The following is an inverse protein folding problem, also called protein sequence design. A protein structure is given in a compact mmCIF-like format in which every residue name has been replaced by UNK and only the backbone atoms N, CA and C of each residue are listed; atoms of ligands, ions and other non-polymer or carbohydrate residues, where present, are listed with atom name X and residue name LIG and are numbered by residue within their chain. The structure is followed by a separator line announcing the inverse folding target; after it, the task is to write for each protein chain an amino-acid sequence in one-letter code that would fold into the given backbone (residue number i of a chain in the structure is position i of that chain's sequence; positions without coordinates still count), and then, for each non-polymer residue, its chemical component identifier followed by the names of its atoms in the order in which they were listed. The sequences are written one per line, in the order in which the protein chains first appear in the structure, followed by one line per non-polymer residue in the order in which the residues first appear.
data_IF_303957515496
#
_entry.id   IF_303957515496
#
_cell.length_a   1.000
_cell.length_b   1.000
_cell.length_c   1.000
_cell.angle_alpha   90.00
_cell.angle_beta   90.00
_cell.angle_gamma   90.00
#
_symmetry.space_group_name_H-M   'P 1'
#
loop_
_entity.id
_entity.type
_entity.pdbx_description
1 polymer ?
#
# COMPACT_ATOMS: atom_id res chain seq x y z
N UNK A 1 23.30 -8.29 0.77
CA UNK A 1 22.89 -9.52 0.39
C UNK A 1 20.75 -8.39 0.74
N UNK A 2 20.80 -9.05 -0.71
CA UNK A 2 19.27 -8.42 -0.85
C UNK A 2 18.09 -9.51 -0.08
N UNK A 3 16.97 -9.27 0.57
CA UNK A 3 16.54 -9.74 1.07
C UNK A 3 15.60 -11.21 -0.04
N UNK A 4 15.48 -12.11 0.62
CA UNK A 4 14.63 -13.41 -0.20
C UNK A 4 13.54 -12.57 -0.63
N UNK A 5 12.68 -12.84 -1.75
CA UNK A 5 11.57 -12.05 -1.98
C UNK A 5 10.16 -12.69 -1.66
N UNK A 6 9.32 -11.99 -0.74
CA UNK A 6 8.35 -12.34 -0.46
C UNK A 6 6.91 -12.75 -1.18
N UNK A 7 6.82 -13.97 -1.01
CA UNK A 7 5.46 -14.44 -1.70
C UNK A 7 4.61 -14.03 -1.56
N UNK A 8 3.66 -13.24 -2.60
CA UNK A 8 1.89 -12.78 -2.56
C UNK A 8 1.42 -13.41 -3.37
N UNK A 9 0.10 -13.50 -2.52
CA UNK A 9 -1.02 -14.64 -3.38
C UNK A 9 -2.54 -13.78 -3.13
N UNK A 10 -3.27 -14.18 -4.13
CA UNK A 10 -5.01 -13.81 -3.94
C UNK A 10 -4.92 -15.29 -3.23
N UNK A 11 -6.02 -15.79 -1.92
CA UNK A 11 -6.70 -16.47 -1.29
C UNK A 11 -7.84 -16.95 -2.01
N UNK A 12 -8.21 -18.44 -1.27
CA UNK A 12 -9.77 -18.49 -2.41
C UNK A 12 -10.91 -17.89 -1.76
N UNK A 13 -10.93 -16.78 -0.77
CA UNK A 13 -12.00 -15.90 -0.47
C UNK A 13 -11.78 -14.44 -1.40
N UNK A 14 -10.54 -14.20 -2.77
CA UNK A 14 -10.40 -13.41 -2.69
C UNK A 14 -9.83 -12.10 -2.16
N UNK A 15 -8.78 -12.28 -0.99
CA UNK A 15 -8.25 -11.73 -0.26
C UNK A 15 -6.68 -11.77 -0.56
N UNK A 16 -5.81 -10.51 -0.26
CA UNK A 16 -4.71 -10.55 -0.27
C UNK A 16 -4.05 -11.36 0.61
N UNK A 17 -2.97 -11.96 0.18
CA UNK A 17 -1.97 -12.77 1.68
C UNK A 17 -1.09 -12.62 1.04
N UNK A 18 0.21 -12.90 2.25
CA UNK A 18 1.70 -12.78 1.86
C UNK A 18 2.26 -14.15 2.80
N UNK A 19 3.63 -14.75 2.65
CA UNK A 19 4.26 -15.27 3.52
C UNK A 19 4.29 -14.46 4.91
N UNK A 20 4.56 -13.12 4.74
CA UNK A 20 4.26 -12.63 6.62
C UNK A 20 2.82 -12.45 6.76
N UNK A 21 1.94 -12.96 6.36
CA UNK A 21 0.30 -12.67 6.55
C UNK A 21 -0.65 -11.57 5.54
N UNK A 22 -1.68 -11.01 6.47
CA UNK A 22 -2.38 -10.57 4.82
C UNK A 22 -2.18 -8.93 4.64
N UNK A 23 -2.70 -8.56 3.37
CA UNK A 23 -2.24 -7.68 2.76
C UNK A 23 -3.40 -6.88 2.69
N UNK A 24 -3.15 -5.62 3.22
CA UNK A 24 -4.07 -4.66 2.91
C UNK A 24 -4.29 -3.96 2.25
N UNK A 25 -5.32 -4.52 0.97
CA UNK A 25 -6.06 -3.96 -0.73
C UNK A 25 -7.33 -2.80 -0.26
N UNK A 26 -7.08 -2.05 0.75
CA UNK A 26 -8.37 -1.18 1.13
C UNK A 26 -8.11 -0.18 1.14
N UNK A 27 -6.56 0.20 1.34
CA UNK A 27 -6.23 1.25 1.91
C UNK A 27 -6.48 2.70 0.67
N UNK A 28 -7.22 3.45 0.57
CA UNK A 28 -7.34 4.23 -0.32
C UNK A 28 -7.27 5.93 0.09
N UNK A 29 -6.74 6.15 -0.91
CA UNK A 29 -5.99 7.87 -0.59
C UNK A 29 -7.09 8.88 -1.25
N UNK A 30 -7.52 9.54 -1.02
CA UNK A 30 -7.98 10.74 -1.58
C UNK A 30 -7.65 11.90 -1.44
N UNK A 31 -7.47 12.94 -2.61
CA UNK A 31 -7.21 14.57 -2.40
C UNK A 31 -8.43 15.18 -2.83
N UNK A 32 -8.50 15.68 -1.69
CA UNK A 32 -9.72 17.08 -1.55
C UNK A 32 -9.50 18.06 -1.22
N UNK A 33 -10.23 18.98 -2.28
CA UNK A 33 -9.86 20.18 -2.42
C UNK A 33 -11.05 21.21 -1.32
N UNK A 34 -10.30 22.29 -0.49
CA UNK A 34 -11.72 22.90 -0.07
C UNK A 34 -12.24 22.26 1.43
N UNK A 35 -11.84 21.03 1.58
CA UNK A 35 -12.01 20.10 3.28
C UNK A 35 -11.81 20.93 4.36
N UNK A 36 -10.42 21.24 4.50
CA UNK A 36 -9.75 22.11 5.90
C UNK A 36 -10.19 24.19 5.16
N UNK A 37 -10.54 24.59 6.14
CA UNK A 37 -10.47 25.90 6.43
C UNK A 37 -9.22 26.62 5.80
N UNK A 38 -7.73 25.93 6.41
CA UNK A 38 -6.85 26.65 6.41
C UNK A 38 -5.81 25.67 5.28
N UNK A 39 -6.20 25.19 4.19
CA UNK A 39 -5.65 24.02 3.52
C UNK A 39 -6.02 23.82 2.25
N UNK A 40 -5.41 24.55 0.79
CA UNK A 40 -6.15 24.18 -0.16
C UNK A 40 -6.28 22.74 -0.98
N UNK A 41 -5.81 21.75 -0.16
CA UNK A 41 -6.06 20.39 -0.40
C UNK A 41 -5.55 19.62 0.79
N UNK A 42 -6.18 18.46 1.02
CA UNK A 42 -6.28 17.63 2.15
C UNK A 42 -5.96 16.42 1.14
N UNK A 43 -5.19 15.39 2.09
CA UNK A 43 -5.18 14.31 1.11
C UNK A 43 -5.52 13.54 2.79
N UNK A 44 -6.15 12.52 2.26
CA UNK A 44 -7.64 11.76 3.37
C UNK A 44 -7.73 10.26 2.75
N UNK A 45 -7.06 9.76 3.83
CA UNK A 45 -7.75 7.81 3.69
C UNK A 45 -9.07 7.42 4.96
N UNK A 46 -9.75 7.04 4.09
CA UNK A 46 -10.79 6.62 4.94
C UNK A 46 -10.82 5.75 6.21
N UNK A 47 -9.55 4.84 6.37
CA UNK A 47 -9.06 4.00 7.99
C UNK A 47 -7.82 4.14 7.46
N UNK A 48 -7.19 3.94 9.10
CA UNK A 48 -5.96 3.61 8.95
C UNK A 48 -5.84 2.55 8.19
N UNK A 49 -4.48 2.46 7.47
CA UNK A 49 -3.90 1.15 6.56
C UNK A 49 -3.38 0.04 7.28
N UNK A 50 -3.34 -0.81 6.94
CA UNK A 50 -2.78 -2.18 7.62
C UNK A 50 -1.65 -2.06 8.20
N UNK A 51 -0.83 -3.62 8.33
CA UNK A 51 0.84 -3.07 8.18
C UNK A 51 1.08 -4.14 7.54
N UNK A 52 0.77 -4.39 6.44
CA UNK A 52 0.88 -4.33 4.78
C UNK A 52 0.52 -4.25 3.85
N UNK A 53 0.96 -3.34 2.84
CA UNK A 53 0.09 -3.05 1.66
C UNK A 53 1.12 -3.07 0.29
N UNK A 54 0.59 -3.91 -0.94
CA UNK A 54 1.27 -3.33 -2.34
C UNK A 54 1.89 -2.25 -2.42
N UNK A 55 3.03 -1.97 -2.75
CA UNK A 55 3.45 -1.08 -2.86
C UNK A 55 3.88 -0.59 -4.53
N UNK A 56 3.56 0.28 -5.40
CA UNK A 56 4.18 -0.19 -6.92
C UNK A 56 3.32 1.23 -7.55
N UNK A 57 3.75 0.99 -9.09
CA UNK A 57 3.13 1.91 -10.18
C UNK A 57 2.95 1.04 -11.42
N UNK A 58 2.93 -0.21 -11.18
CA UNK A 58 2.09 -1.69 -12.34
C UNK A 58 0.89 -1.37 -11.69
N UNK A 59 0.00 -1.39 -12.64
CA UNK A 59 -1.26 -2.33 -12.50
C UNK A 59 -1.55 -3.82 -12.92
N UNK A 60 -1.87 -4.62 -11.65
CA UNK A 60 -1.43 -6.07 -11.63
C UNK A 60 -3.03 -6.53 -12.21
N UNK A 61 -2.94 -7.24 -13.52
CA UNK A 61 -4.37 -7.62 -13.97
C UNK A 61 -5.22 -8.51 -12.99
N UNK A 62 -4.96 -9.44 -11.89
CA UNK A 62 -5.23 -10.16 -11.51
C UNK A 62 -5.81 -9.14 -9.95
N UNK A 63 -5.32 -7.84 -9.97
CA UNK A 63 -6.38 -6.81 -9.01
C UNK A 63 -7.63 -6.43 -9.67
N UNK A 64 -8.02 -5.91 -9.05
CA UNK A 64 -9.16 -4.92 -9.27
C UNK A 64 -9.00 -3.50 -9.47
N UNK A 65 -9.03 -2.83 -10.96
CA UNK A 65 -8.67 -1.52 -11.01
C UNK A 65 -8.89 -0.31 -10.14
N UNK A 66 -9.46 -0.62 -9.37
CA UNK A 66 -10.05 0.75 -8.25
C UNK A 66 -9.30 0.05 -6.80
N UNK A 67 -8.87 -1.26 -6.71
CA UNK A 67 -8.21 -1.28 -5.37
C UNK A 67 -7.37 -2.69 -6.09
N UNK A 68 -5.75 -2.28 -5.04
CA UNK A 68 -5.23 -3.01 -4.85
C UNK A 68 -3.43 -3.32 -4.42
N UNK A 69 -3.79 -1.81 -4.80
CA UNK A 69 -1.74 -1.15 -5.00
C UNK A 69 -2.10 0.15 -4.55
N UNK A 70 -1.20 0.52 -3.34
CA UNK A 70 -1.11 1.88 -3.15
C UNK A 70 0.09 2.32 -4.17
N UNK A 71 -0.37 3.74 -4.71
CA UNK A 71 0.36 4.10 -5.75
C UNK A 71 1.63 5.34 -4.97
N UNK A 72 2.27 4.96 -5.60
CA UNK A 72 3.83 5.63 -5.55
C UNK A 72 3.79 6.91 -4.92
N UNK A 73 2.80 7.75 -5.94
CA UNK A 73 2.48 9.38 -5.71
C UNK A 73 1.76 9.32 -4.70
N UNK A 74 1.50 9.00 -3.47
CA UNK A 74 0.76 9.49 -2.19
C UNK A 74 2.15 8.79 -0.97
N UNK A 75 3.41 8.08 -1.57
CA UNK A 75 4.01 7.78 -0.35
C UNK A 75 5.26 8.84 -0.29
N UNK A 76 5.90 9.03 0.21
CA UNK A 76 7.11 10.12 0.35
C UNK A 76 8.29 8.73 0.37
N UNK A 77 9.32 8.75 -0.45
CA UNK A 77 10.55 7.78 -0.63
C UNK A 77 11.02 8.40 0.79
N UNK A 78 12.25 8.04 1.60
CA UNK A 78 12.93 8.04 2.55
C UNK A 78 14.25 7.66 2.48
N UNK A 79 14.18 6.84 1.70
CA UNK A 79 15.25 5.90 1.57
C UNK A 79 14.94 4.91 0.40
N UNK A 80 15.94 4.09 -0.01
CA UNK A 80 15.88 3.10 -1.12
C UNK A 80 14.61 1.83 -1.24
N UNK A 81 14.50 1.73 0.44
CA UNK A 81 13.87 0.70 1.40
C UNK A 81 12.57 1.14 2.23
N UNK A 82 12.77 2.07 2.13
CA UNK A 82 11.83 2.90 3.34
C UNK A 82 10.96 4.27 2.76
N UNK A 83 9.55 4.09 3.22
CA UNK A 83 8.57 4.88 2.72
C UNK A 83 7.82 5.42 3.94
N UNK A 84 7.21 6.67 3.87
CA UNK A 84 5.97 7.44 4.78
C UNK A 84 5.22 7.52 3.92
N UNK A 85 3.87 7.13 4.17
CA UNK A 85 2.46 7.50 4.01
C UNK A 85 2.13 8.77 5.19
N UNK A 86 2.02 9.75 5.04
CA UNK A 86 1.52 11.22 5.65
C UNK A 86 0.05 11.45 5.01
N UNK A 87 -0.78 12.08 5.80
CA UNK A 87 -1.92 12.17 5.41
C UNK A 87 -2.55 13.05 5.99
N UNK A 88 -3.70 14.22 6.19
CA UNK A 88 -4.07 15.37 7.12
C UNK A 88 -5.23 14.94 7.76
N UNK A 89 -5.92 14.19 7.55
CA UNK A 89 -6.80 13.41 8.03
C UNK A 89 -7.22 11.38 8.11
N UNK A 90 -7.28 10.84 8.87
CA UNK A 90 -7.79 9.79 9.36
C UNK A 90 -9.00 9.26 9.02
N UNK A 91 -10.38 9.09 8.36
CA UNK A 91 -11.54 9.79 8.16
C UNK A 91 -11.97 10.68 7.89
N UNK A 92 -13.21 11.42 7.41
CA UNK A 92 -13.84 12.56 7.45
C UNK A 92 -13.44 13.52 8.05
N UNK A 93 -13.52 13.86 9.34
CA UNK A 93 -12.94 14.53 9.87
C UNK A 93 -11.69 14.39 11.32
N UNK A 94 -10.95 13.58 10.98
CA UNK A 94 -9.87 12.49 11.86
C UNK A 94 -8.68 13.27 11.87
N UNK A 95 -7.96 12.58 12.69
CA UNK A 95 -7.24 13.02 12.85
C UNK A 95 -5.35 12.76 11.53
N UNK A 96 -4.51 13.71 11.80
CA UNK A 96 -3.36 13.36 10.72
C UNK A 96 -3.00 11.89 11.52
N UNK A 97 -2.58 11.08 10.17
CA UNK A 97 -1.92 9.91 10.56
C UNK A 97 -0.19 10.04 9.51
N UNK A 98 0.42 8.95 9.73
CA UNK A 98 1.65 8.96 9.24
C UNK A 98 2.39 7.79 9.97
N UNK A 99 2.43 6.71 9.07
CA UNK A 99 3.30 5.59 8.98
C UNK A 99 4.39 5.11 8.32
N UNK A 100 5.57 4.57 8.31
CA UNK A 100 6.60 4.01 7.89
C UNK A 100 6.66 2.98 7.69
N UNK A 101 6.99 2.56 6.05
CA UNK A 101 7.07 1.02 5.86
C UNK A 101 8.29 0.54 5.30
N UNK A 102 9.00 -0.39 5.82
CA UNK A 102 10.10 -0.99 4.68
C UNK A 102 9.04 -1.46 3.42
N UNK A 103 10.08 -1.27 2.50
CA UNK A 103 9.81 -1.88 0.89
C UNK A 103 10.75 -3.24 1.14
N UNK A 104 10.32 -4.19 0.82
CA UNK A 104 10.41 -5.20 0.40
C UNK A 104 10.35 -6.31 -1.27
N UNK A 105 11.37 -6.68 -1.80
CA UNK A 105 11.04 -7.36 -3.06
C UNK A 105 10.12 -8.34 -2.79
N UNK A 106 8.87 -8.56 -3.64
CA UNK A 106 8.08 -9.57 -3.94
C UNK A 106 7.93 -10.45 -4.93
N UNK A 107 7.53 -11.82 -4.52
CA UNK A 107 7.04 -12.20 -6.32
C UNK A 107 5.59 -12.81 -5.81
N UNK A 108 5.20 -12.65 -7.26
CA UNK A 108 3.31 -12.79 -7.00
C UNK A 108 3.13 -14.35 -7.61
N UNK A 109 2.12 -14.61 -6.54
CA UNK A 109 1.73 -16.57 -7.26
C UNK A 109 0.73 -16.72 -8.07
N UNK A 110 0.59 -16.83 -9.08
CA UNK A 110 -0.48 -17.11 -9.99
C UNK A 110 -0.63 -18.57 -10.19
N UNK A 111 -1.69 -18.67 -10.57
CA UNK A 111 -1.97 -19.98 -11.32
C UNK A 111 -0.97 -20.91 -11.88
N UNK A 112 -0.06 -20.41 -12.46
CA UNK A 112 0.68 -20.96 -13.40
C UNK A 112 2.21 -20.76 -12.94
N UNK A 113 2.40 -20.39 -11.59
CA UNK A 113 3.30 -20.51 -10.84
C UNK A 113 4.10 -18.95 -10.51
N UNK A 114 5.16 -18.56 -9.99
CA UNK A 114 5.84 -17.53 -9.36
C UNK A 114 6.13 -16.56 -10.78
N UNK A 115 5.27 -15.72 -10.48
CA UNK A 115 5.87 -13.96 -10.99
C UNK A 115 6.36 -13.28 -10.54
N UNK A 116 7.48 -12.81 -11.49
CA UNK A 116 8.54 -11.45 -10.81
C UNK A 116 7.56 -10.47 -11.21
N UNK A 117 8.12 -9.44 -10.26
CA UNK A 117 6.75 -7.78 -10.35
C UNK A 117 7.94 -6.92 -9.57
N UNK A 118 7.79 -5.54 -10.73
CA UNK A 118 8.05 -3.98 -9.62
C UNK A 118 7.63 -3.80 -8.46
N UNK A 119 6.56 -4.11 -8.34
CA UNK A 119 5.55 -4.56 -6.89
C UNK A 119 6.57 -4.57 -5.95
N UNK A 120 6.43 -4.01 -4.84
CA UNK A 120 6.94 -4.42 -3.38
C UNK A 120 5.99 -4.37 -2.63
N UNK A 121 6.24 -5.44 -1.34
CA UNK A 121 5.46 -5.41 -0.25
C UNK A 121 5.95 -4.38 0.81
N UNK A 122 4.91 -3.35 0.90
CA UNK A 122 5.32 -2.39 2.09
C UNK A 122 4.76 -3.13 3.34
N UNK A 123 5.88 -3.20 4.48
CA UNK A 123 5.88 -3.59 5.83
C UNK A 123 5.82 -2.35 6.85
N UNK A 124 5.15 -2.81 7.47
CA UNK A 124 5.10 -1.81 8.54
C UNK A 124 5.81 -2.17 9.98
N UNK A 125 7.47 -1.66 9.80
CA UNK A 125 8.30 -2.35 11.14
C UNK A 125 7.33 -1.94 12.29
N UNK A 126 6.73 -3.08 13.24
CA UNK A 126 6.70 -3.03 14.73
C UNK A 126 7.66 -2.30 15.38
#
# INVERSE_FOLDING_TARGET
MQPDPVVVWVDETGQVDSDLGPVDRNCVVRVISGHCPDRQQCVLLYRAPGPRLLYGSELMSELDDERGIYLETHAKHLEDELISISVDHVGPCGHPGCWRYRLLPMRWKTADGLAETATQLAVWPD
#
